data_IF_089274712773
#
_entry.id   IF_089274712773
#
_cell.length_a   1.000
_cell.length_b   1.000
_cell.length_c   1.000
_cell.angle_alpha   90.00
_cell.angle_beta   90.00
_cell.angle_gamma   90.00
#
_symmetry.space_group_name_H-M   'P 1'
#
loop_
_entity.id
_entity.type
_entity.pdbx_description
1 polymer ?
#
# COMPACT_ATOMS: atom_id res chain seq x y z
N UNK A 1 -38.77 12.37 15.72
CA UNK A 1 -38.03 11.79 14.11
C UNK A 1 -38.84 11.01 13.34
N UNK A 2 -39.13 11.89 11.96
CA UNK A 2 -39.83 12.04 10.91
C UNK A 2 -39.97 10.56 10.52
N UNK A 3 -38.54 10.18 10.43
CA UNK A 3 -38.33 8.36 9.67
C UNK A 3 -38.83 7.50 10.72
N UNK A 4 -38.85 7.50 11.62
CA UNK A 4 -39.32 6.84 12.61
C UNK A 4 -40.98 6.27 12.74
N UNK A 5 -41.47 8.04 12.70
CA UNK A 5 -42.89 7.62 12.47
C UNK A 5 -43.47 7.40 11.22
N UNK A 6 -42.79 7.53 10.55
CA UNK A 6 -43.22 7.25 8.95
C UNK A 6 -42.91 5.84 9.30
N UNK A 7 -42.13 4.71 9.60
CA UNK A 7 -41.97 3.19 9.68
C UNK A 7 -43.17 2.88 10.25
N UNK A 8 -43.33 3.67 11.65
CA UNK A 8 -44.71 3.06 12.58
C UNK A 8 -45.42 3.17 11.68
N UNK A 9 -46.06 4.04 11.20
CA UNK A 9 -47.56 4.29 9.72
C UNK A 9 -47.47 3.92 8.95
N UNK A 10 -46.46 3.35 8.21
CA UNK A 10 -46.69 2.42 7.25
C UNK A 10 -46.15 1.13 6.99
N UNK A 11 -45.70 0.50 8.44
CA UNK A 11 -45.26 -0.98 8.62
C UNK A 11 -43.83 -1.19 7.63
N UNK A 12 -43.36 0.15 7.43
CA UNK A 12 -41.90 -0.41 6.36
C UNK A 12 -40.92 -0.43 7.84
N UNK A 13 -39.85 -1.24 7.40
CA UNK A 13 -38.43 -1.43 7.70
C UNK A 13 -37.68 -0.14 7.98
N UNK A 14 -37.25 0.31 8.97
CA UNK A 14 -36.59 1.34 9.00
C UNK A 14 -35.15 1.29 9.78
N UNK A 15 -33.87 1.56 9.15
CA UNK A 15 -32.61 1.42 9.03
C UNK A 15 -32.17 2.73 9.51
N UNK A 16 -31.49 3.18 10.54
CA UNK A 16 -30.93 4.52 10.80
C UNK A 16 -30.18 4.31 11.09
N UNK A 17 -28.71 4.93 10.68
CA UNK A 17 -27.28 4.97 10.52
C UNK A 17 -26.67 6.30 11.26
N UNK A 18 -25.88 6.12 11.87
CA UNK A 18 -25.43 7.59 12.45
C UNK A 18 -23.42 7.13 11.93
N UNK A 19 -23.29 7.46 10.47
CA UNK A 19 -22.06 7.38 10.02
C UNK A 19 -21.12 8.38 10.66
N UNK A 20 -19.66 8.03 11.11
CA UNK A 20 -18.74 8.65 11.67
C UNK A 20 -18.21 9.80 9.96
N UNK A 21 -17.01 9.94 10.20
CA UNK A 21 -16.43 10.68 8.75
C UNK A 21 -16.11 9.26 7.62
N UNK A 22 -17.45 9.76 6.71
CA UNK A 22 -17.02 8.72 5.66
C UNK A 22 -15.95 9.70 4.78
N UNK A 23 -14.79 8.53 4.09
CA UNK A 23 -13.70 8.84 3.14
C UNK A 23 -13.73 7.61 2.25
N UNK A 24 -13.07 7.90 0.88
CA UNK A 24 -12.90 7.49 0.12
C UNK A 24 -12.45 8.06 -1.47
N UNK A 25 -12.43 7.04 -2.46
CA UNK A 25 -12.26 7.24 -3.67
C UNK A 25 -12.74 8.66 -4.42
N UNK A 26 -12.53 9.46 -5.37
CA UNK A 26 -13.58 10.72 -5.78
C UNK A 26 -14.45 11.51 -4.72
N UNK A 27 -14.34 11.17 -3.40
CA UNK A 27 -14.70 12.80 -2.48
C UNK A 27 -14.66 13.71 -3.07
N UNK A 28 -15.52 14.77 -3.09
CA UNK A 28 -15.05 16.28 -4.18
C UNK A 28 -13.63 16.79 -2.66
N UNK A 29 -12.47 17.10 -2.91
CA UNK A 29 -11.54 17.82 -2.00
C UNK A 29 -12.51 19.11 -2.02
N UNK A 30 -11.72 19.47 -0.50
CA UNK A 30 -12.14 21.37 -0.66
C UNK A 30 -13.12 21.19 -0.04
N UNK A 31 -14.13 20.57 0.39
CA UNK A 31 -15.25 20.70 0.47
C UNK A 31 -15.99 20.18 2.29
N UNK A 32 -16.10 18.99 2.98
CA UNK A 32 -16.38 18.49 4.33
C UNK A 32 -15.82 17.25 4.35
N UNK A 33 -14.78 16.72 3.45
CA UNK A 33 -14.17 15.53 4.01
C UNK A 33 -12.58 15.94 4.07
N UNK A 34 -12.04 15.95 5.35
CA UNK A 34 -10.55 15.84 5.83
C UNK A 34 -9.92 15.41 5.18
N UNK A 35 -10.12 14.29 4.58
CA UNK A 35 -9.30 13.26 4.25
C UNK A 35 -8.93 13.64 2.54
N UNK A 36 -10.06 13.37 1.51
CA UNK A 36 -10.36 14.08 0.31
C UNK A 36 -9.42 15.00 0.74
N UNK A 37 -9.55 16.37 1.24
CA UNK A 37 -8.77 17.54 0.97
C UNK A 37 -7.23 17.39 1.46
N UNK A 38 -7.19 16.43 2.08
CA UNK A 38 -5.38 16.54 2.51
C UNK A 38 -5.16 15.15 1.54
N UNK A 39 -5.68 14.13 1.18
CA UNK A 39 -5.09 13.42 -0.12
C UNK A 39 -5.37 14.42 -1.17
N UNK A 40 -5.77 15.07 -1.69
CA UNK A 40 -6.05 15.70 -3.01
C UNK A 40 -4.88 16.61 -2.57
N UNK A 41 -4.76 17.29 -1.62
CA UNK A 41 -4.14 18.80 -1.47
C UNK A 41 -2.44 18.24 -1.34
N UNK A 42 -1.82 16.86 -0.92
CA UNK A 42 -0.78 16.62 -0.79
C UNK A 42 -0.06 16.47 -1.80
N UNK A 43 -0.84 15.49 -2.60
CA UNK A 43 -0.82 14.73 -4.28
C UNK A 43 -0.18 15.86 -5.25
N UNK A 44 -0.97 17.23 -5.02
CA UNK A 44 -0.61 18.32 -5.79
C UNK A 44 0.20 19.62 -5.23
N UNK A 45 0.65 18.90 -4.28
CA UNK A 45 2.08 19.88 -3.72
C UNK A 45 1.09 20.92 -3.25
N UNK A 46 -0.26 20.89 -3.03
CA UNK A 46 -0.83 22.34 -2.34
C UNK A 46 -0.79 22.23 -0.99
N UNK A 47 -0.67 23.93 0.07
CA UNK A 47 -0.98 23.67 1.38
C UNK A 47 -2.26 22.98 2.30
N UNK A 48 -1.43 22.14 3.09
CA UNK A 48 -2.89 21.86 3.73
C UNK A 48 -3.07 23.02 5.49
N UNK A 49 -3.79 22.65 5.90
CA UNK A 49 -4.14 23.29 7.07
C UNK A 49 -4.55 22.54 8.41
N UNK A 50 -3.44 22.39 9.51
CA UNK A 50 -3.57 21.43 10.47
C UNK A 50 -4.50 22.59 11.86
N UNK A 51 -5.52 22.60 12.16
CA UNK A 51 -6.13 23.43 12.99
C UNK A 51 -5.60 23.07 14.48
N UNK A 52 -5.58 21.43 15.18
CA UNK A 52 -5.53 21.06 16.08
C UNK A 52 -4.98 19.30 15.94
N UNK A 53 -3.81 19.24 15.82
CA UNK A 53 -3.50 18.18 15.16
C UNK A 53 -3.41 16.88 16.47
N UNK A 54 -3.30 16.93 17.61
CA UNK A 54 -4.54 16.18 18.64
C UNK A 54 -5.54 15.68 18.42
N UNK A 55 -6.46 16.80 17.14
CA UNK A 55 -8.26 16.36 17.48
C UNK A 55 -8.18 14.97 16.56
N UNK A 56 -8.96 13.43 16.91
CA UNK A 56 -9.09 12.57 17.08
C UNK A 56 -10.24 12.51 15.81
N UNK A 57 -9.88 11.81 14.72
CA UNK A 57 -10.97 11.55 13.75
C UNK A 57 -11.44 10.12 13.96
N UNK A 58 -13.02 10.04 13.54
CA UNK A 58 -13.33 8.30 13.84
C UNK A 58 -14.11 8.47 12.42
N UNK A 59 -13.37 7.37 11.65
CA UNK A 59 -13.30 7.42 9.76
C UNK A 59 -14.41 5.94 9.73
N UNK A 60 -14.88 6.25 8.16
CA UNK A 60 -15.23 4.81 7.69
C UNK A 60 -15.06 4.79 6.46
N UNK A 61 -14.63 3.85 6.00
CA UNK A 61 -14.19 3.86 4.12
C UNK A 61 -16.17 3.39 3.76
N UNK A 62 -16.05 4.51 2.53
CA UNK A 62 -17.07 4.62 1.67
C UNK A 62 -17.57 3.07 1.23
N UNK A 63 -16.48 1.95 0.53
CA UNK A 63 -16.74 0.45 0.46
C UNK A 63 -17.83 -0.20 1.22
N UNK A 64 -17.27 -0.09 2.53
CA UNK A 64 -17.61 -0.71 3.90
C UNK A 64 -19.02 0.18 3.91
N UNK A 65 -19.30 1.04 3.91
CA UNK A 65 -21.26 1.75 3.82
C UNK A 65 -21.66 1.12 2.96
N UNK A 66 -21.29 1.22 1.77
CA UNK A 66 -21.87 0.15 0.36
C UNK A 66 -22.31 -1.17 0.57
N UNK A 67 -21.44 -1.57 1.14
CA UNK A 67 -21.26 -3.22 1.44
C UNK A 67 -22.87 -3.40 2.73
N UNK A 68 -22.73 -2.93 3.92
CA UNK A 68 -23.40 -2.84 4.85
C UNK A 68 -24.94 -2.48 4.37
N UNK A 69 -24.89 -1.32 3.57
CA UNK A 69 -26.15 -1.02 2.44
C UNK A 69 -26.59 -1.95 1.38
N UNK A 70 -26.05 -2.89 1.03
CA UNK A 70 -26.45 -3.63 0.13
C UNK A 70 -27.10 -4.92 1.37
N UNK A 71 -26.53 -5.60 2.46
CA UNK A 71 -26.52 -6.32 3.25
C UNK A 71 -27.84 -6.41 3.74
N UNK A 72 -28.16 -4.74 4.32
CA UNK A 72 -29.59 -4.53 4.37
C UNK A 72 -30.73 -4.77 3.55
N UNK A 73 -29.73 -4.22 2.29
CA UNK A 73 -31.08 -4.42 0.91
C UNK A 73 -31.47 -6.27 0.89
N UNK A 74 -30.24 -6.88 0.91
CA UNK A 74 -30.78 -8.26 0.83
C UNK A 74 -31.31 -9.25 2.06
N UNK A 75 -31.52 -8.57 2.97
CA UNK A 75 -32.35 -8.68 4.32
C UNK A 75 -31.73 -9.54 5.56
N UNK A 76 -30.21 -9.39 4.90
CA UNK A 76 -29.68 -10.08 5.96
C UNK A 76 -29.09 -9.30 7.49
N UNK A 77 -29.80 -8.58 7.97
CA UNK A 77 -29.34 -7.66 8.73
C UNK A 77 -30.29 -8.08 9.87
N UNK A 78 -31.12 -9.33 10.18
CA UNK A 78 -31.55 -9.63 10.93
C UNK A 78 -31.52 -9.03 12.67
N UNK A 79 -31.96 -8.05 12.99
CA UNK A 79 -32.21 -8.29 14.76
C UNK A 79 -30.85 -7.17 15.39
N UNK A 80 -30.02 -6.42 14.59
CA UNK A 80 -29.14 -5.73 15.54
C UNK A 80 -29.77 -4.72 15.58
N UNK A 81 -29.76 -4.29 17.21
CA UNK A 81 -30.44 -3.12 17.93
C UNK A 81 -29.68 -1.77 17.70
N UNK A 82 -28.42 -1.44 16.98
CA UNK A 82 -27.29 -0.69 17.15
C UNK A 82 -26.75 -0.70 15.60
N UNK A 83 -27.10 0.13 14.63
CA UNK A 83 -26.41 -0.19 13.29
C UNK A 83 -25.44 0.62 12.78
N UNK A 84 -24.07 0.33 12.63
CA UNK A 84 -23.25 0.53 12.66
C UNK A 84 -22.23 0.47 10.97
N UNK A 85 -21.63 0.91 10.97
CA UNK A 85 -20.80 -0.03 9.40
C UNK A 85 -19.12 0.05 10.30
N UNK A 86 -18.76 -1.53 9.60
CA UNK A 86 -17.87 -1.91 10.59
C UNK A 86 -16.43 -1.98 9.05
N UNK A 87 -15.16 -2.04 9.30
CA UNK A 87 -14.64 -1.44 10.49
C UNK A 87 -14.78 0.53 10.51
N UNK A 88 -14.61 0.50 12.20
CA UNK A 88 -14.22 2.03 11.94
C UNK A 88 -12.65 2.20 12.24
N UNK A 89 -12.73 3.41 11.80
CA UNK A 89 -10.78 4.05 12.33
C UNK A 89 -11.04 4.77 12.88
N UNK A 90 -10.39 5.23 13.61
CA UNK A 90 -9.46 6.06 14.90
C UNK A 90 -8.23 6.43 14.46
N UNK A 91 -7.99 8.06 14.20
CA UNK A 91 -6.76 8.53 13.94
C UNK A 91 -6.52 10.09 14.13
N UNK A 92 -5.78 10.40 14.88
CA UNK A 92 -5.57 11.88 14.68
C UNK A 92 -5.13 12.06 13.99
N UNK A 93 -5.29 13.83 13.56
CA UNK A 93 -5.39 14.19 12.24
C UNK A 93 -3.69 14.76 11.85
N UNK A 94 -3.46 14.96 13.06
CA UNK A 94 -1.57 15.14 12.77
C UNK A 94 -1.03 13.66 12.18
N UNK A 95 -1.42 12.64 12.96
CA UNK A 95 -1.04 11.16 12.02
C UNK A 95 -1.88 10.93 11.27
N UNK A 96 -2.98 11.55 10.39
CA UNK A 96 -3.58 11.29 9.00
C UNK A 96 -2.59 11.95 8.09
N UNK A 97 -2.14 13.25 8.51
CA UNK A 97 -1.09 14.41 7.61
C UNK A 97 0.08 13.24 7.34
N UNK A 98 1.22 13.14 8.36
CA UNK A 98 2.34 12.23 8.70
C UNK A 98 1.67 10.82 7.61
N UNK A 99 1.12 10.22 7.91
CA UNK A 99 0.51 8.81 7.41
C UNK A 99 0.89 9.23 5.36
N UNK A 100 -0.56 10.43 4.84
CA UNK A 100 -0.57 10.74 3.39
C UNK A 100 0.89 11.33 3.07
N UNK A 101 1.79 11.98 3.74
CA UNK A 101 3.05 12.75 3.50
C UNK A 101 3.96 11.06 3.50
N UNK A 102 3.83 10.04 4.20
CA UNK A 102 5.20 9.51 3.91
C UNK A 102 4.53 8.11 2.15
N UNK A 103 3.68 8.16 1.77
CA UNK A 103 3.24 7.92 0.31
C UNK A 103 3.79 8.73 -0.21
N UNK A 104 3.38 10.26 -0.21
CA UNK A 104 3.93 10.87 -1.03
C UNK A 104 5.43 10.83 -1.74
N UNK A 105 6.61 10.90 -0.30
CA UNK A 105 7.49 10.45 -0.41
C UNK A 105 7.81 9.28 -0.76
N UNK A 106 7.13 8.02 -0.35
CA UNK A 106 7.57 6.82 -0.90
C UNK A 106 7.36 6.60 -2.54
N UNK A 107 7.55 7.47 -3.45
CA UNK A 107 7.96 8.18 -4.71
C UNK A 107 9.14 7.68 -4.78
N UNK A 108 10.40 8.81 -3.89
CA UNK A 108 11.24 9.43 -3.72
C UNK A 108 12.38 8.35 -2.90
N UNK A 109 11.74 8.19 -2.62
CA UNK A 109 12.60 7.19 -1.35
C UNK A 109 12.54 5.88 -1.71
N UNK A 110 11.41 5.16 -2.62
CA UNK A 110 11.39 3.99 -2.92
C UNK A 110 10.53 2.99 -2.04
N UNK A 111 10.45 3.86 -0.68
CA UNK A 111 10.01 2.56 0.65
C UNK A 111 8.32 2.78 0.54
N UNK A 112 7.91 1.59 0.15
CA UNK A 112 6.08 1.35 0.67
C UNK A 112 5.81 1.24 2.02
N UNK A 113 4.90 2.48 2.34
CA UNK A 113 4.16 2.01 3.91
C UNK A 113 3.34 0.68 3.50
N UNK A 114 3.13 0.63 5.01
CA UNK A 114 2.19 -0.58 4.89
C UNK A 114 0.92 -0.71 4.81
N UNK A 115 0.62 -0.78 2.98
CA UNK A 115 -0.63 -0.49 2.47
C UNK A 115 -1.46 -2.24 1.99
N UNK A 116 -1.09 -2.53 2.55
CA UNK A 116 -1.38 -4.67 2.67
C UNK A 116 -2.89 -5.08 2.97
N UNK A 117 -3.11 -4.00 4.58
CA UNK A 117 -4.86 -4.24 4.88
C UNK A 117 -4.97 -2.39 5.72
N UNK A 118 -6.14 -2.67 6.44
CA UNK A 118 -6.60 -1.41 7.54
C UNK A 118 -6.61 -0.50 7.22
N UNK A 119 -6.53 0.91 7.55
CA UNK A 119 -6.61 2.06 7.22
C UNK A 119 -5.57 2.93 6.65
N UNK A 120 -3.83 2.49 6.30
CA UNK A 120 -3.25 2.39 5.49
C UNK A 120 -3.75 2.07 3.93
N UNK A 121 -4.25 0.74 4.07
CA UNK A 121 -4.67 0.44 2.74
C UNK A 121 -5.62 1.46 1.90
N UNK A 122 -6.67 1.53 2.50
CA UNK A 122 -7.99 2.63 2.20
C UNK A 122 -7.63 3.84 2.31
N UNK A 123 -6.68 4.78 3.21
CA UNK A 123 -5.85 6.26 2.68
C UNK A 123 -5.14 5.68 1.17
N UNK A 124 -4.16 4.78 1.46
CA UNK A 124 -3.48 4.96 0.12
C UNK A 124 -3.89 4.83 -1.04
N UNK A 125 -5.26 3.64 -1.60
CA UNK A 125 -6.29 3.75 -2.69
C UNK A 125 -6.92 5.42 -2.66
N UNK A 126 -7.55 6.18 -1.63
CA UNK A 126 -7.97 7.29 -1.61
C UNK A 126 -7.15 8.18 -1.96
N UNK A 127 -5.70 8.57 -1.80
CA UNK A 127 -4.58 9.44 -2.32
C UNK A 127 -4.44 9.37 -3.36
N UNK A 128 -3.85 8.09 -3.81
CA UNK A 128 -3.70 7.73 -5.45
C UNK A 128 -4.55 8.03 -6.38
N UNK A 129 -6.29 8.18 -5.75
CA UNK A 129 -7.30 8.33 -6.96
C UNK A 129 -7.70 9.92 -7.30
N UNK A 130 -6.67 10.96 -6.52
CA UNK A 130 -6.43 11.90 -6.93
C UNK A 130 -5.47 12.56 -7.73
N UNK A 131 -4.49 11.31 -8.30
CA UNK A 131 -3.07 11.59 -8.96
C UNK A 131 -4.05 12.29 -10.59
N UNK A 132 -3.22 13.16 -11.26
CA UNK A 132 -3.52 13.44 -12.80
C UNK A 132 -2.67 12.27 -13.56
N UNK A 133 -2.97 12.65 -14.53
CA UNK A 133 -2.11 10.99 -16.06
C UNK A 133 -0.85 11.16 -15.76
N UNK A 134 -0.32 12.02 -15.69
CA UNK A 134 1.04 12.68 -15.40
C UNK A 134 1.93 12.45 -14.22
N UNK A 135 1.09 11.58 -13.04
CA UNK A 135 1.51 11.33 -12.16
C UNK A 135 1.43 9.83 -12.14
N UNK A 136 1.08 9.43 -13.01
CA UNK A 136 0.94 7.39 -13.18
C UNK A 136 1.91 6.88 -13.38
N UNK A 137 3.11 7.87 -13.56
CA UNK A 137 4.32 7.48 -14.15
C UNK A 137 5.60 7.93 -12.99
N UNK A 138 6.48 7.70 -12.88
CA UNK A 138 7.93 8.34 -12.27
C UNK A 138 8.98 7.53 -12.51
N UNK A 139 10.11 8.48 -12.43
CA UNK A 139 11.12 7.56 -12.43
C UNK A 139 12.15 6.95 -11.04
N UNK A 140 12.84 5.87 -11.63
CA UNK A 140 13.60 5.34 -10.46
C UNK A 140 15.07 5.54 -10.52
N UNK A 141 16.06 5.76 -9.67
CA UNK A 141 17.18 5.64 -10.11
C UNK A 141 18.33 4.70 -10.65
N UNK A 142 18.59 4.43 -11.19
CA UNK A 142 19.30 3.26 -11.77
C UNK A 142 21.01 4.13 -11.83
N UNK A 143 21.65 2.44 -11.36
CA UNK A 143 23.47 2.33 -11.69
C UNK A 143 23.60 1.99 -12.57
N UNK A 144 24.72 2.12 -13.31
CA UNK A 144 24.93 1.08 -14.68
C UNK A 144 26.90 1.26 -14.56
N UNK A 145 27.52 -0.13 -14.77
CA UNK A 145 29.10 0.04 -15.15
C UNK A 145 29.16 -0.73 -15.92
N UNK A 146 30.38 -1.30 -16.24
CA UNK A 146 30.69 -2.03 -17.39
C UNK A 146 30.15 -3.80 -17.08
N UNK A 147 29.85 -3.93 -16.02
CA UNK A 147 29.59 -5.13 -15.58
C UNK A 147 27.46 -5.37 -16.13
N UNK A 148 26.99 -4.10 -16.18
CA UNK A 148 25.03 -4.12 -16.11
C UNK A 148 24.56 -3.03 -15.15
N UNK A 149 23.66 -2.83 -15.32
CA UNK A 149 22.58 -1.88 -14.56
C UNK A 149 21.91 -2.45 -12.94
N UNK A 150 21.64 -1.86 -12.45
CA UNK A 150 21.00 -2.31 -11.01
C UNK A 150 20.20 -0.94 -10.84
N UNK A 151 19.39 -1.14 -10.30
CA UNK A 151 17.67 -0.41 -9.94
C UNK A 151 17.35 -1.20 -9.06
N UNK A 152 16.80 -0.13 -7.97
CA UNK A 152 15.58 -0.73 -7.21
C UNK A 152 14.40 0.11 -7.08
N UNK A 153 13.67 -1.39 -6.87
CA UNK A 153 12.46 -0.63 -7.28
C UNK A 153 11.14 -0.38 -6.43
N UNK A 154 11.80 -0.94 -4.96
CA UNK A 154 10.90 -1.12 -3.97
C UNK A 154 11.70 -1.37 -2.44
N UNK A 155 11.39 -0.88 -1.95
CA UNK A 155 11.52 -1.12 -0.17
C UNK A 155 10.76 -1.47 0.64
N UNK A 156 11.21 -2.23 1.53
CA UNK A 156 9.78 -1.82 2.99
C UNK A 156 11.08 -1.63 4.15
N UNK A 157 10.31 -1.12 5.44
CA UNK A 157 11.17 -1.10 6.53
C UNK A 157 11.18 -2.35 6.75
N UNK A 158 10.91 -3.23 6.74
CA UNK A 158 10.67 -4.42 7.74
C UNK A 158 10.80 -5.58 7.14
N UNK A 159 10.82 -6.07 5.71
CA UNK A 159 10.70 -6.92 4.86
C UNK A 159 11.72 -6.64 3.68
N UNK A 160 12.67 -6.07 3.80
CA UNK A 160 13.45 -6.12 2.61
C UNK A 160 13.41 -5.07 1.46
N UNK A 161 13.87 -5.15 0.41
CA UNK A 161 13.78 -5.16 -0.80
C UNK A 161 13.33 -5.67 -2.11
N UNK A 162 12.68 -5.44 -3.02
CA UNK A 162 13.05 -5.46 -4.77
C UNK A 162 13.53 -5.22 -5.49
N UNK A 163 14.71 -5.61 -6.30
CA UNK A 163 15.59 -4.87 -7.26
C UNK A 163 15.61 -5.92 -8.11
N UNK A 164 15.72 -4.95 -9.26
CA UNK A 164 16.42 -5.53 -10.78
C UNK A 164 18.00 -5.35 -11.23
N UNK A 165 18.75 -6.26 -11.73
CA UNK A 165 19.50 -5.62 -12.07
C UNK A 165 20.02 -6.66 -14.03
N UNK A 166 20.67 -6.48 -14.34
CA UNK A 166 21.08 -7.07 -15.64
C UNK A 166 22.72 -7.67 -15.40
N UNK A 167 23.25 -8.04 -16.05
CA UNK A 167 24.59 -8.98 -16.11
C UNK A 167 25.04 -8.92 -17.76
N UNK A 168 26.24 -8.35 -17.65
CA UNK A 168 26.74 -8.84 -19.67
C UNK A 168 27.32 -10.40 -19.36
N UNK A 169 27.07 -10.80 -20.51
CA UNK A 169 27.80 -12.99 -20.90
C UNK A 169 29.06 -12.34 -19.78
N UNK A 170 29.89 -13.38 -19.09
CA UNK A 170 30.72 -13.85 -18.88
C UNK A 170 31.11 -12.80 -17.60
N UNK A 171 30.21 -11.87 -17.25
CA UNK A 171 30.36 -10.77 -16.02
C UNK A 171 30.25 -12.03 -14.82
N UNK A 172 30.86 -12.08 -13.29
CA UNK A 172 30.35 -12.08 -12.33
C UNK A 172 30.09 -10.95 -11.61
N UNK A 173 29.10 -11.08 -10.70
CA UNK A 173 28.37 -10.19 -9.43
C UNK A 173 28.57 -11.22 -8.05
N UNK A 174 28.67 -10.37 -7.50
CA UNK A 174 28.62 -11.27 -5.80
C UNK A 174 29.97 -11.20 -5.27
N UNK A 175 30.76 -12.58 -4.87
CA UNK A 175 31.82 -12.43 -3.86
C UNK A 175 31.57 -12.16 -2.46
N UNK A 176 30.97 -11.93 -1.79
CA UNK A 176 30.55 -11.62 -0.92
C UNK A 176 29.63 -12.21 0.19
N UNK A 177 29.86 -12.71 1.68
CA UNK A 177 28.73 -12.77 2.40
C UNK A 177 27.79 -12.05 3.27
N UNK A 178 26.63 -12.92 3.57
CA UNK A 178 26.09 -11.90 4.56
C UNK A 178 25.54 -12.90 5.75
N UNK A 179 25.48 -12.36 7.05
CA UNK A 179 25.50 -12.70 8.35
C UNK A 179 24.18 -13.24 9.08
N UNK A 180 23.14 -12.31 8.25
CA UNK A 180 21.85 -12.34 8.58
C UNK A 180 20.75 -12.37 7.13
N UNK A 181 21.47 -11.57 6.03
CA UNK A 181 20.61 -11.30 5.07
C UNK A 181 20.52 -12.21 4.23
N UNK A 182 19.34 -12.63 3.60
CA UNK A 182 19.22 -13.88 2.53
C UNK A 182 18.54 -12.87 1.44
N UNK A 183 18.72 -13.84 0.06
CA UNK A 183 18.42 -12.61 -1.21
C UNK A 183 17.30 -14.22 -1.86
N UNK A 184 16.67 -13.75 -3.03
CA UNK A 184 16.40 -14.55 -3.85
C UNK A 184 16.33 -14.15 -5.32
N UNK A 185 16.90 -14.86 -6.11
CA UNK A 185 17.02 -14.15 -7.33
C UNK A 185 15.75 -15.32 -8.70
N UNK A 186 15.66 -14.57 -9.72
CA UNK A 186 14.65 -15.08 -10.84
C UNK A 186 15.46 -14.41 -11.74
N UNK A 187 15.92 -15.37 -12.66
CA UNK A 187 16.56 -15.01 -13.73
C UNK A 187 15.36 -14.71 -15.12
N UNK A 188 15.18 -13.45 -15.12
CA UNK A 188 14.16 -13.15 -16.20
C UNK A 188 14.17 -13.37 -17.96
N UNK A 189 15.76 -13.32 -17.69
CA UNK A 189 16.24 -13.17 -19.32
C UNK A 189 17.78 -13.94 -19.20
N UNK A 190 18.11 -14.65 -20.06
CA UNK A 190 19.11 -15.37 -20.32
C UNK A 190 19.27 -16.45 -19.63
N UNK A 191 21.09 -16.95 -18.97
CA UNK A 191 21.33 -17.82 -18.34
C UNK A 191 22.12 -17.21 -17.46
N UNK A 192 21.88 -18.15 -15.89
CA UNK A 192 22.75 -17.29 -15.02
C UNK A 192 23.27 -18.93 -14.21
N UNK A 193 24.53 -18.76 -13.72
CA UNK A 193 25.14 -19.74 -12.94
C UNK A 193 25.59 -19.06 -11.30
N UNK A 194 24.99 -19.82 -10.33
CA UNK A 194 25.08 -19.49 -9.36
C UNK A 194 26.19 -20.28 -8.58
N UNK A 195 26.82 -19.56 -7.62
CA UNK A 195 28.10 -20.47 -7.18
C UNK A 195 28.44 -19.98 -5.76
N UNK A 196 28.20 -21.35 -4.78
CA UNK A 196 27.87 -20.82 -3.51
C UNK A 196 29.32 -21.80 -2.51
N UNK A 197 29.89 -21.09 -1.80
CA UNK A 197 31.00 -21.45 -1.17
C UNK A 197 30.64 -21.56 -0.01
N UNK A 198 30.72 -22.54 0.88
CA UNK A 198 30.93 -22.54 2.36
C UNK A 198 32.18 -22.13 3.32
N UNK A 199 31.63 -20.50 3.77
CA UNK A 199 33.27 -20.05 4.54
C UNK A 199 34.14 -20.72 5.08
N UNK A 200 33.57 -22.18 6.10
CA UNK A 200 35.02 -22.58 6.58
C UNK A 200 35.12 -24.05 5.45
N UNK A 201 34.36 -24.61 4.66
CA UNK A 201 34.70 -25.86 4.33
C UNK A 201 34.88 -25.07 2.87
N UNK A 202 36.09 -25.88 1.95
CA UNK A 202 36.05 -25.71 0.95
C UNK A 202 35.35 -26.46 0.03
N UNK A 203 34.22 -26.39 0.44
CA UNK A 203 32.78 -27.06 -0.36
C UNK A 203 32.20 -25.85 -1.51
N UNK A 204 31.86 -26.10 -2.92
CA UNK A 204 31.76 -25.40 -4.06
C UNK A 204 30.15 -25.99 -4.31
N UNK A 205 29.31 -25.47 -3.98
CA UNK A 205 28.07 -25.38 -4.94
C UNK A 205 27.62 -24.61 -6.13
N UNK A 206 27.47 -25.34 -7.67
CA UNK A 206 27.05 -24.30 -8.31
C UNK A 206 25.58 -24.89 -9.13
N UNK A 207 24.71 -23.88 -8.78
CA UNK A 207 23.63 -23.84 -9.74
C UNK A 207 23.15 -22.99 -10.92
N UNK A 208 22.90 -23.94 -11.88
CA UNK A 208 22.55 -23.30 -13.15
C UNK A 208 21.03 -22.91 -13.56
N UNK A 209 20.81 -21.89 -14.07
CA UNK A 209 18.99 -21.50 -14.32
C UNK A 209 18.96 -20.57 -14.95
N UNK A 210 17.47 -20.67 -15.99
CA UNK A 210 17.83 -20.19 -16.76
C UNK A 210 16.10 -19.38 -16.98
N UNK A 211 15.57 -18.28 -18.02
CA UNK A 211 14.74 -17.76 -18.11
C UNK A 211 13.18 -18.62 -18.24
N UNK A 212 13.70 -19.47 -18.58
CA UNK A 212 13.01 -20.78 -19.54
C UNK A 212 12.15 -21.99 -18.59
N UNK A 213 13.30 -21.48 -17.18
CA UNK A 213 12.71 -22.23 -16.17
C UNK A 213 12.86 -21.26 -14.74
N UNK A 214 11.45 -21.43 -14.33
CA UNK A 214 11.03 -20.09 -13.28
C UNK A 214 11.54 -20.99 -12.07
N UNK A 215 12.95 -20.92 -11.85
CA UNK A 215 13.36 -21.27 -10.60
C UNK A 215 14.15 -20.35 -9.92
N UNK A 216 13.21 -19.72 -8.15
CA UNK A 216 14.39 -19.22 -7.49
C UNK A 216 15.70 -19.88 -6.73
N UNK A 217 16.45 -18.70 -6.93
CA UNK A 217 17.33 -19.35 -6.08
C UNK A 217 17.49 -18.86 -4.74
N UNK A 218 18.05 -19.35 -3.77
CA UNK A 218 17.94 -18.52 -2.57
C UNK A 218 19.29 -19.04 -1.96
N UNK A 219 20.06 -17.46 -1.53
CA UNK A 219 20.87 -17.52 -0.27
C UNK A 219 20.82 -17.83 0.55
N UNK A 220 21.39 -18.63 1.58
CA UNK A 220 21.86 -19.06 2.73
C UNK A 220 22.81 -17.59 3.74
N UNK A 221 22.69 -17.38 4.49
CA UNK A 221 23.68 -16.64 5.38
C UNK A 221 24.76 -17.52 5.85
#
# INVERSE_FOLDING_TARGET
MVVKKFGGDTGNLIYIYRLPGVFGKWCKPNYNSVVATFCHNISHNLPIRVSNPSFELNLVYIDDVVEEFIQVIQGQQNNKKELSVQPEYKIKLGDLVTQIELFREGRDSLISEKVGDGLPRKLYSTYVSYFSPKQFVYSIPSYGDERGMFAEMLKTKDSGQFSFFTAKPGVTRGGHYHNSKTEKFLVIQGKARFGFRHVALDEIHEIFTTSKELKIVETVP
#
